data_IF_979351808179
#
_entry.id   IF_979351808179
#
_cell.length_a   1.000
_cell.length_b   1.000
_cell.length_c   1.000
_cell.angle_alpha   90.00
_cell.angle_beta   90.00
_cell.angle_gamma   90.00
#
_symmetry.space_group_name_H-M   'P 1'
#
loop_
_entity.id
_entity.type
_entity.pdbx_description
1 polymer ?
#
# COMPACT_ATOMS: atom_id res chain seq x y z
N UNK A 1 -10.41 0.78 31.56
CA UNK A 1 -8.88 0.38 30.88
C UNK A 1 -9.50 0.00 29.80
N UNK A 2 -8.29 0.11 28.97
CA UNK A 2 -9.20 1.19 27.46
C UNK A 2 -9.52 0.51 26.71
N UNK A 3 -9.93 0.81 25.90
CA UNK A 3 -11.38 0.30 24.80
C UNK A 3 -10.80 1.15 23.64
N UNK A 4 -9.63 1.29 23.20
CA UNK A 4 -8.87 2.60 21.93
C UNK A 4 -7.48 1.13 21.21
N UNK A 5 -7.65 0.48 22.81
CA UNK A 5 -6.36 -0.60 22.33
C UNK A 5 -6.48 -1.87 21.73
N UNK A 6 -7.94 -2.53 22.29
CA UNK A 6 -8.52 -3.66 21.75
C UNK A 6 -8.97 -3.39 19.83
N UNK A 7 -9.60 -2.44 19.94
CA UNK A 7 -9.74 -1.91 18.57
C UNK A 7 -9.22 -2.12 17.34
N UNK A 8 -7.83 -1.53 17.74
CA UNK A 8 -6.36 -1.71 16.58
C UNK A 8 -6.19 -2.95 16.14
N UNK A 9 -5.39 -3.77 17.57
CA UNK A 9 -5.27 -4.89 17.32
C UNK A 9 -6.41 -6.26 16.80
N UNK A 10 -7.26 -5.75 17.20
CA UNK A 10 -8.47 -6.58 16.09
C UNK A 10 -8.70 -5.87 14.72
N UNK A 11 -8.20 -5.05 14.57
CA UNK A 11 -8.50 -4.58 12.93
C UNK A 11 -7.25 -5.03 12.18
N UNK A 12 -5.73 -5.11 12.99
CA UNK A 12 -5.03 -5.64 12.21
C UNK A 12 -4.71 -7.14 12.56
N UNK A 13 -5.75 -7.93 13.13
CA UNK A 13 -6.04 -8.80 13.21
C UNK A 13 -6.97 -9.68 11.96
N UNK A 14 -8.10 -8.83 11.80
CA UNK A 14 -9.03 -8.61 11.05
C UNK A 14 -8.49 -8.66 9.20
N UNK A 15 -7.24 -7.81 9.10
CA UNK A 15 -6.92 -7.45 8.34
C UNK A 15 -5.47 -8.51 7.60
N UNK A 16 -4.86 -8.83 8.88
CA UNK A 16 -4.11 -10.26 8.32
C UNK A 16 -4.79 -11.14 8.03
N UNK A 17 -6.25 -11.79 8.36
CA UNK A 17 -7.13 -12.78 8.19
C UNK A 17 -7.22 -12.91 6.81
N UNK A 18 -7.36 -11.56 6.71
CA UNK A 18 -8.29 -11.05 5.52
C UNK A 18 -7.54 -11.21 3.91
N UNK A 19 -6.17 -10.52 4.46
CA UNK A 19 -5.08 -10.69 3.60
C UNK A 19 -4.74 -11.80 2.74
N UNK A 20 -4.63 -13.23 4.48
CA UNK A 20 -4.22 -14.46 3.54
C UNK A 20 -5.22 -15.42 3.13
N UNK A 21 -6.67 -14.98 3.57
CA UNK A 21 -7.69 -15.15 2.70
C UNK A 21 -7.42 -15.44 1.28
N UNK A 22 -7.15 -13.90 0.48
CA UNK A 22 -7.33 -13.11 -0.20
C UNK A 22 -6.51 -13.84 -1.09
N UNK A 23 -5.26 -13.92 -0.57
CA UNK A 23 -3.98 -14.44 -1.11
C UNK A 23 -4.30 -16.26 -1.66
N UNK A 24 -4.96 -16.38 -0.56
CA UNK A 24 -5.57 -17.67 -1.09
C UNK A 24 -6.53 -18.29 -2.02
N UNK A 25 -7.52 -17.50 -1.95
CA UNK A 25 -8.87 -18.00 -2.60
C UNK A 25 -8.96 -17.02 -3.91
N UNK A 26 -8.36 -15.76 -3.63
CA UNK A 26 -8.97 -14.82 -4.41
C UNK A 26 -9.50 -13.88 -3.59
N UNK A 27 -9.43 -12.78 -4.04
CA UNK A 27 -10.54 -11.40 -3.76
C UNK A 27 -12.18 -11.41 -3.98
N UNK A 28 -12.25 -12.14 -5.44
CA UNK A 28 -13.81 -12.55 -5.20
C UNK A 28 -14.37 -13.52 -4.46
N UNK A 29 -13.58 -14.76 -4.52
CA UNK A 29 -14.24 -16.14 -3.71
C UNK A 29 -14.54 -15.53 -2.26
N UNK A 30 -13.95 -14.79 -1.73
CA UNK A 30 -13.64 -14.71 -0.16
C UNK A 30 -14.52 -13.30 0.07
N UNK A 31 -15.35 -13.99 0.98
CA UNK A 31 -16.51 -13.00 1.39
C UNK A 31 -16.21 -12.20 3.34
N UNK A 32 -16.57 -11.39 3.45
CA UNK A 32 -17.02 -10.92 5.14
C UNK A 32 -17.46 -12.18 6.14
N UNK A 33 -18.07 -12.84 5.92
CA UNK A 33 -18.75 -14.19 6.45
C UNK A 33 -17.24 -15.18 6.86
N UNK A 34 -16.31 -15.43 5.50
CA UNK A 34 -15.51 -16.34 5.70
C UNK A 34 -13.96 -15.95 6.56
N UNK A 35 -13.95 -13.93 6.47
CA UNK A 35 -13.28 -13.56 7.34
C UNK A 35 -13.72 -13.62 8.50
N UNK A 36 -15.20 -13.34 9.20
CA UNK A 36 -15.28 -13.47 10.57
C UNK A 36 -15.77 -14.90 11.14
N UNK A 37 -15.80 -15.93 10.49
CA UNK A 37 -15.10 -17.52 10.69
C UNK A 37 -13.92 -17.41 11.05
N UNK A 38 -12.67 -17.09 10.57
CA UNK A 38 -11.24 -17.40 10.51
C UNK A 38 -10.77 -16.77 11.98
N UNK A 39 -11.82 -15.19 11.71
CA UNK A 39 -11.16 -14.33 12.84
C UNK A 39 -12.06 -14.52 14.38
N UNK A 40 -12.86 -15.60 14.80
CA UNK A 40 -14.14 -15.74 15.54
C UNK A 40 -14.20 -14.91 16.36
N UNK A 41 -14.93 -13.65 15.09
CA UNK A 41 -15.84 -12.56 15.26
C UNK A 41 -16.78 -12.58 14.67
N UNK A 42 -18.04 -12.06 15.50
CA UNK A 42 -19.04 -11.43 14.38
C UNK A 42 -18.88 -10.82 13.21
N UNK A 43 -19.81 -11.17 12.18
CA UNK A 43 -20.13 -10.01 10.76
C UNK A 43 -20.18 -8.76 11.64
N UNK A 44 -21.38 -8.44 12.94
CA UNK A 44 -21.32 -6.85 13.21
C UNK A 44 -20.22 -6.09 13.67
N UNK A 45 -19.36 -7.26 14.35
CA UNK A 45 -18.11 -6.41 14.50
C UNK A 45 -17.13 -5.80 13.59
N UNK A 46 -17.08 -6.86 12.44
CA UNK A 46 -16.45 -6.40 11.04
C UNK A 46 -17.05 -5.27 10.94
N UNK A 47 -18.25 -4.73 10.60
CA UNK A 47 -18.98 -4.01 10.22
C UNK A 47 -18.47 -2.58 10.45
N UNK A 48 -18.21 -2.73 12.06
CA UNK A 48 -18.11 -1.65 13.09
C UNK A 48 -16.61 -1.13 12.88
N UNK A 49 -16.11 -1.65 12.37
CA UNK A 49 -14.50 -1.26 12.08
C UNK A 49 -14.18 -1.22 10.06
N UNK A 50 -15.10 -1.56 9.37
CA UNK A 50 -14.81 -2.10 7.80
C UNK A 50 -15.71 -1.78 7.33
N UNK A 51 -16.18 -0.48 6.18
CA UNK A 51 -17.27 -0.24 5.89
C UNK A 51 -17.58 -1.36 4.44
N UNK A 52 -16.83 -2.17 4.35
CA UNK A 52 -17.16 -2.98 2.85
C UNK A 52 -15.68 -3.99 2.92
N UNK A 53 -16.06 -5.12 2.07
CA UNK A 53 -14.96 -5.81 1.42
C UNK A 53 -13.79 -5.08 0.77
N UNK A 54 -14.19 -4.10 0.12
CA UNK A 54 -13.13 -3.00 -0.54
C UNK A 54 -12.55 -2.31 0.75
N UNK A 55 -13.09 -1.77 1.12
CA UNK A 55 -12.45 -1.06 2.86
C UNK A 55 -11.08 -2.06 3.42
N UNK A 56 -11.88 -2.87 3.44
CA UNK A 56 -10.70 -4.04 3.88
C UNK A 56 -9.29 -4.04 2.93
N UNK A 57 -9.84 -4.32 1.90
CA UNK A 57 -8.40 -4.67 0.75
C UNK A 57 -7.63 -3.64 0.39
N UNK A 58 -8.12 -2.50 0.49
CA UNK A 58 -7.54 -0.86 0.35
C UNK A 58 -6.78 -0.48 1.67
N UNK A 59 -7.50 -0.95 2.44
CA UNK A 59 -6.34 -1.06 4.31
C UNK A 59 -5.21 -1.96 4.07
N UNK A 60 -5.14 -3.25 3.66
CA UNK A 60 -3.96 -4.13 3.47
C UNK A 60 -3.12 -3.52 2.41
N UNK A 61 -3.48 -2.75 1.44
CA UNK A 61 -2.72 -2.36 0.26
C UNK A 61 -2.11 -1.39 0.54
N UNK A 62 -2.96 -0.16 1.08
CA UNK A 62 -2.43 1.04 1.98
C UNK A 62 -1.47 0.79 3.03
N UNK A 63 -1.35 0.43 4.01
CA UNK A 63 -0.75 -0.64 4.95
C UNK A 63 0.64 -1.05 4.31
N UNK A 64 0.80 -2.06 3.12
CA UNK A 64 2.32 -2.30 2.42
C UNK A 64 2.76 -1.09 1.46
N UNK A 65 1.76 -0.15 1.34
CA UNK A 65 2.67 1.01 0.24
C UNK A 65 3.07 1.73 1.49
N UNK A 66 2.95 1.74 2.77
CA UNK A 66 3.06 3.14 3.69
C UNK A 66 4.74 2.05 4.48
N UNK A 67 4.36 1.15 4.79
CA UNK A 67 5.41 0.23 4.76
C UNK A 67 6.84 0.32 3.95
N UNK A 68 6.11 0.05 2.32
CA UNK A 68 7.41 0.55 1.21
C UNK A 68 8.08 2.01 1.12
N UNK A 69 7.07 2.96 1.26
CA UNK A 69 7.46 4.20 0.93
C UNK A 69 8.41 4.63 2.60
N UNK A 70 7.86 4.50 3.91
CA UNK A 70 8.93 4.03 5.03
C UNK A 70 10.03 3.55 4.21
N UNK A 71 10.57 2.67 3.76
CA UNK A 71 11.61 1.78 3.58
C UNK A 71 12.59 2.66 2.77
N UNK A 72 11.80 3.49 1.33
CA UNK A 72 12.16 4.01 0.62
C UNK A 72 12.85 5.76 1.20
N UNK A 73 12.19 6.08 1.57
CA UNK A 73 12.73 7.30 3.07
C UNK A 73 14.04 7.17 3.93
N UNK A 74 14.15 6.04 4.27
CA UNK A 74 15.26 5.45 4.99
C UNK A 74 16.75 5.14 3.78
N UNK A 75 16.40 4.66 2.69
CA UNK A 75 17.26 4.51 1.73
C UNK A 75 17.86 5.84 1.15
N UNK A 76 16.45 6.27 0.64
CA UNK A 76 16.74 7.53 -0.08
C UNK A 76 17.57 8.70 1.34
N UNK A 77 17.52 8.73 1.96
CA UNK A 77 18.01 9.83 3.35
C UNK A 77 19.51 9.84 3.55
N UNK A 78 19.83 8.38 3.79
CA UNK A 78 20.92 7.63 3.14
C UNK A 78 21.96 7.68 2.13
N UNK A 79 21.63 8.12 1.07
CA UNK A 79 22.06 8.37 0.04
C UNK A 79 22.76 9.38 -0.65
N UNK A 80 23.54 9.73 -1.27
CA UNK A 80 24.00 11.31 -1.66
C UNK A 80 24.22 11.96 -2.41
N UNK A 81 24.30 11.23 -3.45
CA UNK A 81 24.10 11.81 -5.34
C UNK A 81 22.91 11.61 -5.69
N UNK A 82 22.26 11.96 -7.19
CA UNK A 82 21.70 11.67 -7.85
C UNK A 82 21.00 10.06 -7.83
N UNK A 83 22.17 9.45 -8.67
CA UNK A 83 22.08 8.09 -8.90
C UNK A 83 21.82 7.27 -7.72
N UNK A 84 22.27 7.65 -6.75
CA UNK A 84 22.14 6.62 -5.84
C UNK A 84 20.53 6.82 -5.21
N UNK A 85 19.90 7.74 -5.26
CA UNK A 85 18.81 8.08 -5.01
C UNK A 85 17.98 7.28 -5.82
N UNK A 86 17.79 7.66 -7.19
CA UNK A 86 17.35 6.72 -8.07
C UNK A 86 17.51 5.53 -8.56
N UNK A 87 18.77 4.77 -7.92
CA UNK A 87 18.90 3.33 -8.03
C UNK A 87 18.17 3.09 -6.32
N UNK A 88 18.60 3.59 -5.34
CA UNK A 88 17.59 3.30 -4.63
C UNK A 88 15.95 3.42 -4.33
N UNK A 89 15.11 4.01 -5.14
CA UNK A 89 14.00 4.48 -5.67
C UNK A 89 13.48 3.09 -6.73
N UNK A 90 14.43 2.52 -7.40
CA UNK A 90 14.02 1.67 -8.42
C UNK A 90 14.18 0.19 -7.92
N UNK A 91 14.84 0.36 -6.95
CA UNK A 91 14.90 -1.58 -6.46
C UNK A 91 14.33 -1.38 -5.26
N UNK A 92 14.05 -0.20 -4.38
CA UNK A 92 12.71 -0.35 -3.36
C UNK A 92 11.59 -1.23 -4.43
N UNK A 93 11.08 -0.40 -5.78
CA UNK A 93 10.08 -0.04 -6.39
C UNK A 93 10.10 -2.08 -6.86
N UNK A 94 10.93 -2.02 -7.48
CA UNK A 94 10.79 -4.07 -8.37
C UNK A 94 10.97 -4.67 -6.46
N UNK A 95 11.66 -4.38 -5.59
CA UNK A 95 11.86 -5.40 -4.82
C UNK A 95 10.35 -5.98 -4.26
N UNK A 96 9.55 -4.49 -4.14
CA UNK A 96 7.95 -4.47 -3.55
C UNK A 96 7.55 -5.77 -4.73
N UNK A 97 7.54 -5.22 -5.88
CA UNK A 97 7.05 -6.41 -7.00
C UNK A 97 7.16 -7.66 -6.91
N UNK A 98 8.42 -8.37 -6.25
CA UNK A 98 9.07 -9.16 -6.65
C UNK A 98 8.66 -10.01 -4.99
N UNK A 99 8.48 -9.25 -3.67
CA UNK A 99 7.94 -9.90 -2.99
C UNK A 99 6.51 -9.51 -1.92
N UNK A 100 5.80 -9.03 -3.03
CA UNK A 100 4.49 -8.73 -3.27
C UNK A 100 3.85 -9.22 -4.09
N UNK A 101 4.30 -9.68 -5.31
CA UNK A 101 3.75 -10.14 -6.41
C UNK A 101 2.35 -10.81 -6.64
N UNK A 102 1.78 -11.31 -5.51
CA UNK A 102 0.27 -11.98 -5.61
C UNK A 102 -0.35 -11.04 -5.42
N UNK A 103 -0.24 -10.13 -4.28
CA UNK A 103 -1.02 -8.87 -4.00
C UNK A 103 -1.09 -7.89 -4.86
N UNK A 104 0.19 -7.35 -5.29
CA UNK A 104 -0.06 -6.59 -6.68
C UNK A 104 -0.87 -7.03 -7.94
N UNK A 105 -0.75 -8.08 -8.12
CA UNK A 105 -1.34 -9.30 -9.31
C UNK A 105 -3.07 -9.12 -8.96
N UNK A 106 -3.55 -9.06 -7.49
CA UNK A 106 -5.04 -9.38 -6.82
C UNK A 106 -5.27 -7.77 -6.83
N UNK A 107 -4.01 -6.74 -6.37
CA UNK A 107 -4.59 -4.98 -6.59
C UNK A 107 -4.56 -4.90 -7.90
N UNK A 108 -4.00 -5.08 -8.97
CA UNK A 108 -4.68 -4.77 -10.38
C UNK A 108 -5.65 -5.26 -10.92
N UNK A 109 -5.97 -6.57 -10.84
CA UNK A 109 -6.71 -7.74 -11.32
C UNK A 109 -8.43 -7.28 -10.26
N UNK A 110 -8.22 -7.24 -9.32
CA UNK A 110 -9.38 -7.37 -8.31
C UNK A 110 -10.36 -5.76 -8.42
N UNK A 111 -9.47 -4.37 -8.42
CA UNK A 111 -9.28 -3.32 -7.98
C UNK A 111 -8.65 -2.49 -9.15
N UNK A 112 -7.89 -2.65 -9.57
CA UNK A 112 -6.95 -1.98 -10.98
C UNK A 112 -8.01 -1.80 -12.57
N UNK A 113 -8.43 -2.76 -12.48
CA UNK A 113 -8.90 -2.85 -13.58
C UNK A 113 -10.86 -2.46 -13.29
N UNK A 114 -10.72 -0.97 -13.13
CA UNK A 114 -12.45 -0.19 -13.60
C UNK A 114 -13.02 -0.41 -12.24
N UNK A 115 -12.64 -0.89 -10.86
CA UNK A 115 -13.37 -1.55 -9.95
C UNK A 115 -13.64 -0.70 -8.83
N UNK A 116 -12.25 -0.05 -8.90
CA UNK A 116 -12.78 1.37 -7.32
C UNK A 116 -13.65 2.14 -8.14
N UNK A 117 -14.38 2.42 -6.39
CA UNK A 117 -15.43 3.96 -6.61
C UNK A 117 -14.23 4.40 -6.37
N UNK A 118 -14.57 6.23 -6.59
CA UNK A 118 -13.55 7.03 -6.32
C UNK A 118 -13.09 7.16 -5.34
N UNK A 119 -13.77 6.89 -4.27
CA UNK A 119 -13.88 6.92 -2.59
C UNK A 119 -12.48 6.21 -2.25
N UNK A 120 -12.01 4.91 -2.58
CA UNK A 120 -11.64 4.23 -2.65
C UNK A 120 -10.18 4.11 -2.90
N UNK A 121 -9.86 5.20 -4.28
CA UNK A 121 -8.99 5.69 -4.74
C UNK A 121 -8.17 6.96 -4.13
N UNK A 122 -8.88 8.07 -3.25
CA UNK A 122 -8.63 8.80 -2.72
C UNK A 122 -7.88 8.37 -1.37
N UNK A 123 -8.10 6.83 -0.77
CA UNK A 123 -7.31 6.53 0.16
C UNK A 123 -6.18 6.00 -0.33
N UNK A 124 -5.69 5.79 -1.35
CA UNK A 124 -4.04 5.98 -1.88
C UNK A 124 -3.85 7.12 -2.47
N UNK A 125 -3.91 7.89 -2.54
CA UNK A 125 -4.06 9.13 -3.42
C UNK A 125 -2.74 9.53 -2.39
N UNK A 126 -2.74 10.12 -1.25
CA UNK A 126 -1.45 10.51 -0.25
C UNK A 126 -0.18 9.76 -0.45
N UNK A 127 -0.24 8.28 -0.85
CA UNK A 127 0.89 7.52 -0.39
C UNK A 127 1.30 7.69 -2.23
N UNK A 128 0.36 8.05 -3.09
CA UNK A 128 1.07 8.08 -4.44
C UNK A 128 1.44 9.24 -4.38
N UNK A 129 1.03 10.53 -4.04
CA UNK A 129 1.39 11.55 -4.30
C UNK A 129 2.83 11.95 -3.50
N UNK A 130 3.25 11.07 -2.52
CA UNK A 130 4.42 11.17 -1.36
C UNK A 130 5.39 9.83 -2.21
N UNK A 131 5.08 9.48 -3.17
CA UNK A 131 6.20 8.49 -4.26
C UNK A 131 6.54 9.60 -5.22
N UNK A 132 5.47 9.99 -5.67
CA UNK A 132 5.68 10.93 -7.07
C UNK A 132 6.53 11.91 -6.71
N UNK A 133 6.45 12.92 -5.30
CA UNK A 133 7.21 14.04 -4.79
C UNK A 133 9.01 13.26 -4.23
N UNK A 134 8.75 12.26 -3.81
CA UNK A 134 9.83 11.57 -3.84
C UNK A 134 10.78 11.45 -5.29
N UNK A 135 10.13 11.50 -6.07
CA UNK A 135 11.07 11.25 -7.45
C UNK A 135 11.26 12.34 -8.28
N UNK A 136 10.43 13.40 -7.96
CA UNK A 136 10.50 14.78 -8.58
C UNK A 136 11.45 15.17 -7.48
N UNK A 137 11.67 15.04 -6.50
CA UNK A 137 13.18 15.72 -5.69
C UNK A 137 14.18 15.25 -6.36
N UNK A 138 14.22 13.61 -6.57
CA UNK A 138 15.21 13.28 -6.89
C UNK A 138 15.82 14.01 -8.51
N UNK A 139 14.68 13.85 -8.90
CA UNK A 139 15.07 14.94 -10.30
C UNK A 139 15.47 15.72 -10.39
N UNK A 140 15.24 16.49 -9.19
CA UNK A 140 15.78 18.29 -8.85
C UNK A 140 17.34 18.14 -8.54
N UNK A 141 17.50 17.24 -7.42
CA UNK A 141 18.77 16.82 -7.72
C UNK A 141 19.92 16.39 -8.65
N UNK A 142 19.29 15.41 -9.63
CA UNK A 142 19.82 15.19 -11.07
C UNK A 142 20.09 16.65 -11.49
N UNK A 143 19.20 17.46 -12.33
CA UNK A 143 18.98 18.84 -12.70
C UNK A 143 20.41 19.77 -11.85
N UNK A 144 20.52 19.76 -10.77
CA UNK A 144 21.52 20.69 -9.92
C UNK A 144 23.09 20.01 -10.00
N UNK A 145 22.82 18.39 -10.45
CA UNK A 145 24.00 17.76 -9.97
C UNK A 145 24.59 17.67 -11.62
N UNK A 146 23.59 18.50 -12.79
CA UNK A 146 23.68 18.60 -14.22
C UNK A 146 23.46 16.93 -14.80
N UNK A 147 23.34 16.20 -14.04
CA UNK A 147 22.87 14.90 -14.52
C UNK A 147 21.76 14.64 -15.70
N UNK A 148 19.96 15.28 -15.24
CA UNK A 148 19.10 15.41 -15.77
C UNK A 148 19.56 17.22 -16.13
N UNK A 149 18.85 16.83 -17.78
CA UNK A 149 18.45 18.22 -18.47
C UNK A 149 16.91 19.40 -17.53
N UNK A 150 17.58 20.26 -17.61
CA UNK A 150 16.76 20.99 -16.85
C UNK A 150 15.22 21.50 -17.45
N UNK A 151 15.02 21.17 -18.33
CA UNK A 151 14.25 21.07 -19.37
C UNK A 151 12.67 19.99 -18.79
N UNK A 152 13.45 19.37 -18.04
CA UNK A 152 12.62 17.74 -17.68
C UNK A 152 11.54 18.38 -16.79
N UNK A 153 10.33 18.12 -16.81
CA UNK A 153 9.06 18.42 -15.51
C UNK A 153 9.17 17.30 -14.61
N UNK A 154 9.26 18.24 -13.48
CA UNK A 154 8.91 17.07 -12.13
C UNK A 154 8.40 17.45 -11.16
#
# INVERSE_FOLDING_TARGET
>A
MPKKLVSKDLEEKILQVAENLFLKYGYTKTGIRDISRNCKISVGLIYKIFKSKDDIFVRIIRKHLKEALNELNLKISKASSFEEKLSNFIECFLNQFKRKEKLFYLFFTSLGSHFLLDKERFQLQDISQRFSQILANIIEIGKLEGKVDKNIDS
#
